data_IF_066499495424
#
_entry.id   IF_066499495424
#
_cell.length_a   1.000
_cell.length_b   1.000
_cell.length_c   1.000
_cell.angle_alpha   90.00
_cell.angle_beta   90.00
_cell.angle_gamma   90.00
#
_symmetry.space_group_name_H-M   'P 1'
#
loop_
_entity.id
_entity.type
_entity.pdbx_description
1 polymer ?
#
# COMPACT_ATOMS: atom_id res chain seq x y z
N UNK A 1 -15.84 1.31 10.32
CA UNK A 1 -15.28 2.75 9.83
C UNK A 1 -14.47 2.68 8.21
N UNK A 2 -13.11 2.04 8.02
CA UNK A 2 -12.37 1.92 7.01
C UNK A 2 -12.92 0.32 6.62
N UNK A 3 -12.77 -0.67 7.60
CA UNK A 3 -12.88 -1.89 6.70
C UNK A 3 -14.60 -2.27 5.96
N UNK A 4 -15.62 -1.22 5.69
CA UNK A 4 -16.91 -1.06 5.24
C UNK A 4 -16.09 -0.44 3.89
N UNK A 5 -15.66 0.63 4.05
CA UNK A 5 -15.14 1.15 2.78
C UNK A 5 -14.13 0.58 2.07
N UNK A 6 -13.67 -0.19 2.52
CA UNK A 6 -12.44 -1.66 1.78
C UNK A 6 -13.59 -2.55 1.04
N UNK A 7 -14.78 -2.72 2.01
CA UNK A 7 -15.51 -3.98 1.60
C UNK A 7 -16.48 -3.68 0.36
N UNK A 8 -16.78 -2.14 0.19
CA UNK A 8 -17.50 -1.33 -0.97
C UNK A 8 -16.84 -1.18 -1.98
N UNK A 9 -15.28 -0.93 -1.37
CA UNK A 9 -13.97 -0.23 -2.86
C UNK A 9 -13.66 -1.70 -3.54
N UNK A 10 -13.85 -3.02 -2.62
CA UNK A 10 -13.68 -4.49 -3.31
C UNK A 10 -14.79 -5.26 -4.03
N UNK A 11 -15.73 -4.96 -3.37
CA UNK A 11 -17.29 -5.24 -3.80
C UNK A 11 -17.23 -4.46 -5.68
N UNK A 12 -16.75 -3.43 -5.78
CA UNK A 12 -17.25 -2.26 -6.95
C UNK A 12 -15.89 -2.77 -8.20
N UNK A 13 -15.05 -3.25 -7.72
CA UNK A 13 -13.64 -3.50 -8.39
C UNK A 13 -14.13 -4.40 -9.56
N UNK A 14 -13.75 -4.49 -10.65
CA UNK A 14 -13.59 -5.76 -11.72
C UNK A 14 -12.12 -6.48 -11.32
N UNK A 15 -12.35 -7.90 -12.14
CA UNK A 15 -11.03 -8.16 -11.96
C UNK A 15 -10.05 -7.64 -12.78
N UNK A 16 -10.26 -7.02 -13.70
CA UNK A 16 -9.27 -6.09 -14.19
C UNK A 16 -8.67 -5.09 -13.66
N UNK A 17 -8.99 -4.76 -12.97
CA UNK A 17 -8.88 -3.29 -11.99
C UNK A 17 -8.12 -3.76 -10.96
N UNK A 18 -8.16 -5.25 -9.88
CA UNK A 18 -7.63 -5.47 -9.34
C UNK A 18 -6.01 -5.85 -9.93
N UNK A 19 -6.31 -7.02 -11.00
CA UNK A 19 -4.95 -7.68 -11.74
C UNK A 19 -4.06 -6.31 -12.36
N UNK A 20 -4.37 -4.86 -12.27
CA UNK A 20 -4.28 -3.89 -12.61
C UNK A 20 -2.77 -3.37 -11.38
N UNK A 21 -3.45 -3.54 -9.69
CA UNK A 21 -2.39 -3.41 -8.83
C UNK A 21 -1.91 -4.53 -8.15
N UNK A 22 -1.58 -5.57 -9.15
CA UNK A 22 -0.69 -6.58 -8.71
C UNK A 22 0.91 -5.89 -8.32
N UNK A 23 1.11 -4.98 -9.32
CA UNK A 23 2.56 -4.81 -9.65
C UNK A 23 2.58 -3.65 -8.43
N UNK A 24 1.48 -2.58 -7.72
CA UNK A 24 1.83 -2.03 -6.53
C UNK A 24 1.84 -3.12 -5.47
N UNK A 25 1.44 -4.14 -5.27
CA UNK A 25 1.45 -4.84 -4.29
C UNK A 25 3.00 -5.72 -4.39
N UNK A 26 3.34 -6.08 -5.16
CA UNK A 26 4.68 -6.39 -5.76
C UNK A 26 5.85 -5.49 -4.97
N UNK A 27 5.42 -3.59 -5.37
CA UNK A 27 6.18 -2.84 -5.04
C UNK A 27 6.68 -2.35 -3.65
N UNK A 28 5.25 -2.89 -3.06
CA UNK A 28 5.33 -2.97 -1.52
C UNK A 28 5.88 -3.86 -1.11
N UNK A 29 5.96 -4.92 -1.25
CA UNK A 29 7.19 -6.28 -0.93
C UNK A 29 8.42 -5.36 -0.91
N UNK A 30 9.00 -5.02 -2.33
CA UNK A 30 9.74 -4.63 -2.72
C UNK A 30 10.45 -3.67 -1.87
N UNK A 31 9.46 -2.46 -0.86
CA UNK A 31 10.13 -1.50 -0.77
C UNK A 31 10.65 -2.15 1.13
N UNK A 32 9.30 -3.12 1.04
CA UNK A 32 9.89 -3.45 2.53
C UNK A 32 10.95 -4.48 2.59
N UNK A 33 11.44 -5.05 1.73
CA UNK A 33 12.82 -5.71 1.01
C UNK A 33 13.91 -4.80 1.60
N UNK A 34 14.20 -3.77 0.82
CA UNK A 34 14.74 -2.58 0.98
C UNK A 34 15.07 -1.92 1.83
N UNK A 35 13.65 -1.89 3.45
CA UNK A 35 13.76 -1.68 4.91
C UNK A 35 14.50 -2.52 5.66
N UNK A 36 14.24 -3.56 4.93
CA UNK A 36 14.70 -5.08 6.34
C UNK A 36 16.45 -4.80 5.90
N UNK A 37 16.89 -4.93 4.51
CA UNK A 37 18.05 -5.10 4.61
C UNK A 37 18.97 -3.56 4.36
N UNK A 38 18.64 -3.05 4.06
CA UNK A 38 19.30 -1.45 4.36
C UNK A 38 18.42 -0.53 5.40
N UNK A 39 18.03 -0.83 6.10
CA UNK A 39 17.05 0.50 6.66
C UNK A 39 16.19 1.15 5.78
N UNK A 40 15.67 1.91 7.06
CA UNK A 40 14.32 3.18 6.14
C UNK A 40 14.96 4.15 5.57
N UNK A 41 16.32 4.78 5.60
CA UNK A 41 16.43 5.88 4.48
C UNK A 41 17.15 4.67 3.57
N UNK A 42 17.35 3.59 2.96
CA UNK A 42 17.08 2.83 1.70
C UNK A 42 15.85 3.78 0.70
N UNK A 43 14.74 3.60 1.53
CA UNK A 43 13.70 4.92 0.68
C UNK A 43 13.86 6.03 -0.50
N UNK A 44 14.73 6.64 0.22
CA UNK A 44 15.02 7.82 -0.09
C UNK A 44 15.51 7.96 -1.75
N UNK A 45 16.37 6.25 -2.22
CA UNK A 45 16.58 6.79 -3.43
C UNK A 45 15.50 6.30 -4.26
N UNK A 46 13.71 5.33 -3.70
CA UNK A 46 12.76 5.11 -4.54
C UNK A 46 12.38 6.25 -4.72
N UNK A 47 12.09 6.88 -3.86
CA UNK A 47 10.89 8.45 -3.63
C UNK A 47 11.14 8.77 -5.26
N UNK A 48 11.81 9.31 -6.08
CA UNK A 48 12.00 9.72 -6.83
C UNK A 48 11.45 8.27 -8.13
N UNK A 49 11.00 7.43 -7.98
CA UNK A 49 10.91 6.46 -9.29
C UNK A 49 9.46 6.12 -8.95
N UNK A 50 9.10 6.30 -7.54
CA UNK A 50 7.61 6.20 -6.92
C UNK A 50 6.94 7.47 -7.77
N UNK A 51 5.67 6.83 -8.93
CA UNK A 51 5.05 8.06 -9.69
C UNK A 51 3.47 8.04 -8.84
N UNK A 52 3.56 7.09 -8.07
CA UNK A 52 1.65 7.41 -7.37
C UNK A 52 2.18 8.15 -6.29
N UNK A 53 1.16 9.22 -6.52
CA UNK A 53 1.28 10.89 -6.03
C UNK A 53 0.81 9.94 -4.03
N UNK A 54 0.42 8.74 -3.85
CA UNK A 54 -0.39 8.95 -2.54
C UNK A 54 0.77 8.15 -1.67
N UNK A 55 1.65 6.90 -2.76
CA UNK A 55 2.70 6.31 -2.49
C UNK A 55 3.55 6.96 -2.21
N UNK A 56 4.02 8.00 -2.94
CA UNK A 56 5.09 9.46 -2.61
C UNK A 56 4.96 9.67 -1.48
N UNK A 57 3.72 10.19 -1.01
CA UNK A 57 3.27 10.98 0.37
C UNK A 57 3.57 9.91 1.40
N UNK A 58 3.33 8.51 1.45
CA UNK A 58 3.02 8.07 2.69
C UNK A 58 4.60 7.20 2.60
N UNK A 59 5.45 7.26 1.59
CA UNK A 59 7.07 6.81 1.75
C UNK A 59 7.31 7.91 2.37
N UNK A 60 7.49 9.28 2.11
CA UNK A 60 7.97 10.17 2.44
C UNK A 60 7.32 10.53 4.24
N UNK A 61 6.29 10.50 4.31
CA UNK A 61 6.38 10.33 5.42
C UNK A 61 6.55 9.59 6.72
N UNK A 62 6.77 7.95 5.92
CA UNK A 62 8.03 7.08 6.79
C UNK A 62 9.41 7.75 6.59
N UNK A 63 9.82 7.80 5.76
CA UNK A 63 11.15 8.44 6.13
C UNK A 63 11.42 9.87 6.95
N UNK A 64 10.46 10.71 6.93
CA UNK A 64 10.20 12.03 7.79
C UNK A 64 10.34 11.31 9.70
N UNK A 65 10.11 10.27 9.45
CA UNK A 65 10.21 9.53 10.98
C UNK A 65 8.68 10.08 11.42
N UNK A 66 7.79 9.90 10.76
CA UNK A 66 6.41 10.69 11.37
C UNK A 66 5.67 9.48 12.50
N UNK A 67 5.30 9.77 13.88
CA UNK A 67 4.53 8.27 14.68
C UNK A 67 3.56 8.33 13.70
N UNK A 68 3.38 6.34 14.03
CA UNK A 68 2.30 5.77 13.29
C UNK A 68 1.38 5.76 13.17
N UNK A 69 0.69 6.21 14.55
CA UNK A 69 -0.56 6.64 14.83
C UNK A 69 -1.02 8.11 13.85
N UNK A 70 -0.10 8.71 13.70
CA UNK A 70 -0.36 10.43 12.56
C UNK A 70 -0.79 9.99 11.24
N UNK A 71 0.82 9.06 10.97
CA UNK A 71 1.05 8.66 9.96
C UNK A 71 -0.68 7.61 9.21
N UNK A 72 -0.74 7.10 9.59
CA UNK A 72 -2.44 6.21 9.70
C UNK A 72 -3.71 7.44 9.76
N UNK A 73 -3.66 8.58 10.89
CA UNK A 73 -5.06 9.64 10.51
C UNK A 73 -4.63 10.18 9.14
N UNK A 74 -3.09 10.78 8.70
CA UNK A 74 -3.30 11.43 7.83
C UNK A 74 -3.90 10.81 6.54
N UNK A 75 -3.47 9.36 6.56
CA UNK A 75 -3.25 8.76 5.08
C UNK A 75 -4.92 8.37 5.09
N UNK A 76 -5.57 7.84 6.03
CA UNK A 76 -7.27 7.54 6.25
C UNK A 76 -8.05 9.04 6.31
N UNK A 77 -7.56 10.31 6.40
CA UNK A 77 -7.77 11.39 6.17
C UNK A 77 -8.23 11.51 4.69
N UNK A 78 -6.92 11.46 4.18
CA UNK A 78 -7.03 11.68 2.22
C UNK A 78 -8.26 10.48 1.67
N UNK A 79 -8.16 9.48 2.38
CA UNK A 79 -8.98 8.39 1.71
C UNK A 79 -10.46 8.96 1.96
N UNK A 80 -10.95 9.18 3.44
CA UNK A 80 -12.11 9.84 3.72
C UNK A 80 -12.40 10.75 2.81
N UNK A 81 -12.03 12.11 2.77
CA UNK A 81 -12.09 13.39 2.07
C UNK A 81 -12.11 13.70 0.85
N UNK A 82 -10.70 12.97 -0.11
CA UNK A 82 -10.88 12.75 -1.22
C UNK A 82 -11.60 11.87 -1.89
N UNK A 83 -12.03 12.45 -2.99
CA UNK A 83 -12.67 11.56 -4.00
C UNK A 83 -12.16 10.48 -4.58
N UNK A 84 -12.66 9.14 -4.87
CA UNK A 84 -11.98 8.27 -5.40
C UNK A 84 -12.85 7.02 -5.81
N UNK A 85 -12.53 7.07 -7.08
CA UNK A 85 -13.39 5.48 -7.88
C UNK A 85 -12.95 4.41 -7.08
N UNK A 86 -13.38 3.59 -7.72
CA UNK A 86 -13.80 2.09 -6.69
C UNK A 86 -11.97 1.40 -6.62
N UNK A 87 -11.27 1.47 -7.72
CA UNK A 87 -10.01 1.06 -7.97
C UNK A 87 -9.09 1.86 -7.09
N UNK A 88 -9.62 3.48 -7.80
CA UNK A 88 -8.21 4.49 -6.87
C UNK A 88 -8.37 3.94 -5.21
N UNK A 89 -9.63 4.29 -4.61
CA UNK A 89 -9.62 3.41 -3.10
C UNK A 89 -9.01 2.82 -2.89
N UNK A 90 -9.67 1.06 -3.30
CA UNK A 90 -8.45 0.04 -3.27
C UNK A 90 -7.29 0.08 -3.24
N UNK A 91 -6.64 0.98 -4.05
CA UNK A 91 -5.12 0.91 -4.07
C UNK A 91 -4.27 2.16 -3.26
N UNK A 92 -5.14 3.09 -2.76
CA UNK A 92 -5.16 3.85 -1.84
C UNK A 92 -5.25 2.58 -0.39
N UNK A 93 -6.49 1.93 -0.28
CA UNK A 93 -6.26 1.21 1.27
C UNK A 93 -5.15 0.11 1.25
N UNK A 94 -4.95 -0.11 -0.10
CA UNK A 94 -3.64 -1.23 -0.03
C UNK A 94 -2.17 -0.38 -0.16
N UNK A 95 -1.75 0.47 -0.02
CA UNK A 95 -0.26 1.22 0.35
C UNK A 95 -1.13 1.52 1.85
N UNK A 96 -2.12 2.05 2.03
CA UNK A 96 -2.17 2.73 3.55
C UNK A 96 -1.70 1.58 4.72
N UNK A 97 -2.12 -0.06 4.13
CA UNK A 97 -1.78 -1.28 4.70
C UNK A 97 -0.52 -1.61 4.77
N UNK A 98 0.16 -1.37 3.55
CA UNK A 98 1.14 -1.81 3.10
C UNK A 98 2.76 -0.85 4.03
N UNK A 99 2.29 0.26 4.23
CA UNK A 99 3.06 1.01 4.50
C UNK A 99 3.23 1.32 5.91
N UNK A 100 2.33 0.96 7.07
CA UNK A 100 2.52 0.52 7.99
C UNK A 100 2.54 -0.62 8.60
N UNK A 101 2.35 -1.64 7.93
CA UNK A 101 2.90 -3.37 8.02
C UNK A 101 4.69 -3.06 7.56
N UNK A 102 4.90 -2.20 6.96
CA UNK A 102 6.47 -1.45 6.50
C UNK A 102 7.27 -1.13 7.71
N UNK A 103 6.44 -0.34 8.30
CA UNK A 103 6.78 0.41 9.46
C UNK A 103 6.71 -0.12 10.67
N UNK A 104 6.17 -0.97 11.04
CA UNK A 104 5.70 -1.74 11.97
C UNK A 104 6.78 -2.97 12.37
N UNK A 105 7.99 -3.13 11.12
CA UNK A 105 8.71 -3.82 11.03
C UNK A 105 8.85 -5.26 10.21
N UNK A 106 7.26 -5.33 10.01
CA UNK A 106 6.74 -6.48 8.94
C UNK A 106 7.52 -7.34 7.88
N UNK A 107 8.06 -8.30 8.14
CA UNK A 107 8.84 -9.16 6.79
C UNK A 107 7.87 -9.09 5.41
N UNK A 108 8.88 -8.83 4.48
CA UNK A 108 8.80 -8.63 3.62
C UNK A 108 7.32 -9.24 2.53
N UNK A 109 7.92 -10.65 3.34
CA UNK A 109 6.76 -11.71 2.89
C UNK A 109 5.22 -11.22 3.72
N UNK A 110 5.28 -11.07 4.66
CA UNK A 110 3.95 -10.62 5.90
C UNK A 110 3.43 -9.01 5.06
N UNK A 111 4.27 -8.46 4.38
CA UNK A 111 3.38 -7.11 3.91
C UNK A 111 2.21 -7.71 3.05
N UNK A 112 3.32 -8.79 1.88
CA UNK A 112 2.59 -9.75 0.68
C UNK A 112 1.82 -9.54 1.16
N UNK A 113 1.28 -10.96 2.10
CA UNK A 113 0.36 -11.27 2.45
C UNK A 113 -0.67 -10.16 3.12
N UNK A 114 -0.72 -9.41 4.02
CA UNK A 114 -1.59 -8.31 4.33
C UNK A 114 -2.28 -7.83 2.68
N UNK A 115 -1.19 -7.38 1.78
CA UNK A 115 -1.73 -6.40 1.03
C UNK A 115 -2.26 -7.45 -0.45
N UNK A 116 -2.41 -9.14 -0.84
CA UNK A 116 -2.74 -9.29 -1.83
C UNK A 116 -3.92 -9.26 -1.32
N UNK A 117 -4.66 -9.52 0.23
CA UNK A 117 -5.83 -10.38 0.68
C UNK A 117 -6.83 -9.01 -0.40
N UNK A 118 -6.60 -8.10 -0.50
CA UNK A 118 -7.49 -6.89 -1.07
C UNK A 118 -7.92 -7.35 -2.27
N UNK A 119 -7.27 -8.38 -3.33
CA UNK A 119 -6.97 -8.64 -4.81
C UNK A 119 -7.56 -9.94 -4.74
N UNK A 120 -8.47 -10.11 -4.09
CA UNK A 120 -9.40 -11.46 -3.82
C UNK A 120 -9.89 -12.27 -5.00
N UNK A 121 -10.03 -10.91 -6.34
CA UNK A 121 -10.56 -11.93 -7.57
C UNK A 121 -9.15 -11.99 -8.56
N UNK A 122 -7.85 -11.90 -7.99
CA UNK A 122 -6.82 -12.24 -8.67
C UNK A 122 -5.94 -13.92 -8.48
N UNK A 123 -5.30 -14.51 -9.11
CA UNK A 123 -4.71 -15.79 -8.92
C UNK A 123 -3.43 -15.64 -8.37
N UNK A 124 -2.91 -16.49 -7.82
CA UNK A 124 -2.14 -16.35 -6.63
C UNK A 124 -0.84 -16.49 -7.07
N UNK A 125 -0.50 -17.03 -8.67
CA UNK A 125 0.21 -17.00 -9.54
C UNK A 125 0.97 -15.90 -10.19
N UNK A 126 0.09 -14.80 -9.97
CA UNK A 126 0.52 -13.53 -10.77
C UNK A 126 1.08 -12.40 -9.27
N UNK A 127 1.60 -13.53 -8.23
CA UNK A 127 2.54 -12.83 -6.76
C UNK A 127 2.99 -13.51 -6.78
N UNK A 128 3.95 -14.67 -7.71
CA UNK A 128 5.20 -15.03 -7.81
C UNK A 128 5.87 -14.16 -8.30
N UNK A 129 7.17 -13.72 -7.99
CA UNK A 129 7.84 -13.47 -8.60
C UNK A 129 9.10 -14.66 -8.66
#
# INVERSE_FOLDING_TARGET
>A
MLRDLALAAKASCSREDQESLVDLVLQLKYLSELVTKQGLLALENELSTIRDPFLNLAVQLIIDRVEPANIKDILDSDIYYNESNGRELLKKVIIREGLLRIQAGDTPRNVLICTKIFLGKVDNSMFRN
#
